data_IF_392785966629
#
_entry.id   IF_392785966629
#
_cell.length_a   1.000
_cell.length_b   1.000
_cell.length_c   1.000
_cell.angle_alpha   90.00
_cell.angle_beta   90.00
_cell.angle_gamma   90.00
#
_symmetry.space_group_name_H-M   'P 1'
#
loop_
_entity.id
_entity.type
_entity.pdbx_description
1 polymer ?
#
# COMPACT_ATOMS: atom_id res chain seq x y z
N UNK A 1 4.23 -32.80 -10.32
CA UNK A 1 4.58 -33.51 -8.97
C UNK A 1 3.53 -32.81 -8.19
N UNK A 2 3.36 -33.64 -6.78
CA UNK A 2 2.44 -33.35 -5.79
C UNK A 2 3.58 -32.46 -4.74
N UNK A 3 3.26 -31.09 -5.23
CA UNK A 3 3.53 -30.43 -3.89
C UNK A 3 3.32 -31.19 -2.54
N UNK A 4 3.85 -31.36 -1.57
CA UNK A 4 3.76 -32.23 -0.54
C UNK A 4 2.90 -31.12 0.45
N UNK A 5 1.49 -31.46 1.36
CA UNK A 5 1.15 -30.10 1.94
C UNK A 5 1.90 -30.28 3.71
N UNK A 6 3.52 -29.62 3.60
CA UNK A 6 3.79 -29.45 4.24
C UNK A 6 3.86 -27.51 4.25
N UNK A 7 1.94 -27.55 4.45
CA UNK A 7 1.96 -26.28 4.64
C UNK A 7 2.48 -25.51 5.57
N UNK A 8 3.52 -24.82 5.32
CA UNK A 8 4.35 -23.39 6.09
C UNK A 8 3.48 -23.31 6.93
N UNK A 9 3.21 -23.32 8.32
CA UNK A 9 2.57 -23.04 9.56
C UNK A 9 3.04 -21.70 9.32
N UNK A 10 2.21 -20.73 9.14
CA UNK A 10 2.05 -19.05 9.17
C UNK A 10 2.11 -19.29 11.02
N UNK A 11 2.93 -18.44 11.55
CA UNK A 11 2.78 -18.66 12.72
C UNK A 11 1.54 -17.22 12.88
N UNK A 12 0.68 -18.37 13.45
CA UNK A 12 -0.76 -18.14 13.42
C UNK A 12 -0.99 -17.10 14.45
N UNK A 13 -1.09 -15.84 14.17
CA UNK A 13 -1.99 -14.39 14.95
C UNK A 13 -3.15 -14.85 15.38
N UNK A 14 -3.57 -14.76 16.82
CA UNK A 14 -4.88 -14.76 17.00
C UNK A 14 -5.16 -13.26 17.14
N UNK A 15 -4.72 -12.84 17.80
CA UNK A 15 -4.67 -11.04 18.29
C UNK A 15 -3.73 -9.99 18.05
N UNK A 16 -3.97 -9.11 17.80
CA UNK A 16 -3.28 -7.77 16.53
C UNK A 16 -2.36 -7.58 17.97
N UNK A 17 -2.69 -7.86 19.20
CA UNK A 17 -1.57 -7.92 20.09
C UNK A 17 -0.56 -8.48 20.20
N UNK A 18 -0.37 -9.69 19.62
CA UNK A 18 0.63 -10.77 19.15
C UNK A 18 2.03 -9.78 18.03
N UNK A 19 1.48 -9.14 17.29
CA UNK A 19 1.95 -8.33 16.00
C UNK A 19 2.74 -7.85 16.83
N UNK A 20 3.96 -7.42 15.70
CA UNK A 20 5.28 -6.94 16.58
C UNK A 20 5.42 -5.39 16.91
N UNK A 21 3.91 -4.70 16.27
CA UNK A 21 3.88 -3.40 16.68
C UNK A 21 3.41 -3.03 17.88
N UNK A 22 2.44 -4.17 18.55
CA UNK A 22 1.94 -4.32 20.12
C UNK A 22 2.96 -4.92 21.15
N UNK A 23 3.80 -6.19 20.66
CA UNK A 23 4.32 -7.28 21.61
C UNK A 23 6.06 -6.09 21.48
N UNK A 24 6.58 -5.71 20.78
CA UNK A 24 7.85 -4.96 20.86
C UNK A 24 7.44 -4.12 22.53
N UNK A 25 8.28 -4.15 23.62
CA UNK A 25 8.59 -2.61 24.70
C UNK A 25 8.05 -1.49 24.42
N UNK A 26 8.86 -1.10 23.37
CA UNK A 26 9.01 0.47 22.87
C UNK A 26 7.83 0.33 21.72
N UNK A 27 6.81 -0.40 21.67
CA UNK A 27 5.78 -0.25 21.10
C UNK A 27 5.01 0.93 20.68
N UNK A 28 4.28 1.61 22.48
CA UNK A 28 4.13 2.57 22.58
C UNK A 28 4.15 4.30 22.11
N UNK A 29 5.65 3.91 21.76
CA UNK A 29 6.47 5.30 21.25
C UNK A 29 5.62 5.38 19.80
N UNK A 30 5.35 4.12 19.23
CA UNK A 30 5.14 4.41 17.52
C UNK A 30 3.19 4.78 17.40
N UNK A 31 2.33 4.59 18.48
CA UNK A 31 0.81 4.83 18.38
C UNK A 31 0.98 5.71 18.29
N UNK A 32 0.00 6.47 16.86
CA UNK A 32 -0.34 7.65 16.71
C UNK A 32 -1.86 7.93 17.15
N UNK A 33 -2.74 7.15 17.44
CA UNK A 33 -4.31 6.79 17.59
C UNK A 33 -4.31 5.19 17.86
N UNK A 34 -5.49 5.66 18.79
CA UNK A 34 -5.97 4.34 19.57
C UNK A 34 -7.62 4.60 19.54
N UNK A 35 -8.83 3.71 19.23
CA UNK A 35 -9.67 4.01 19.03
C UNK A 35 -10.59 2.13 19.42
N UNK A 36 -11.55 2.09 19.67
CA UNK A 36 -12.36 0.67 20.10
C UNK A 36 -12.02 -0.41 18.90
N UNK A 37 -11.98 0.10 17.76
CA UNK A 37 -11.80 -0.53 16.42
C UNK A 37 -10.66 -0.68 15.76
N UNK A 38 -9.55 0.24 16.01
CA UNK A 38 -8.56 0.51 15.14
C UNK A 38 -7.22 1.10 15.98
N UNK A 39 -6.22 1.03 15.58
CA UNK A 39 -4.87 1.06 16.03
C UNK A 39 -4.27 1.59 15.24
N UNK A 40 -3.75 2.75 15.49
CA UNK A 40 -2.69 3.23 14.10
C UNK A 40 -1.10 3.31 14.60
N UNK A 41 -0.18 2.90 14.10
CA UNK A 41 1.26 2.86 14.25
C UNK A 41 2.32 3.49 13.24
N UNK A 42 3.22 4.27 13.37
CA UNK A 42 4.22 4.83 12.70
C UNK A 42 5.27 3.05 11.84
N UNK A 43 4.88 3.70 10.77
CA UNK A 43 5.98 2.13 10.24
C UNK A 43 7.49 2.20 10.82
N UNK A 44 8.24 0.85 11.30
CA UNK A 44 9.26 1.30 12.22
C UNK A 44 10.63 1.26 10.47
N UNK A 45 9.44 0.70 9.14
CA UNK A 45 10.52 1.14 8.06
C UNK A 45 9.97 1.06 7.21
N UNK A 46 9.33 2.65 7.72
CA UNK A 46 8.67 3.62 6.27
C UNK A 46 8.81 3.55 4.75
N UNK A 47 8.07 3.39 3.88
CA UNK A 47 8.24 3.32 2.17
C UNK A 47 8.47 4.60 2.30
N UNK A 48 8.02 5.77 2.45
CA UNK A 48 8.14 7.16 2.82
C UNK A 48 8.05 7.94 3.79
N UNK A 49 8.84 9.33 4.39
CA UNK A 49 8.76 9.42 5.68
C UNK A 49 6.90 9.75 6.21
N UNK A 50 6.42 9.49 7.00
CA UNK A 50 4.84 9.38 7.83
C UNK A 50 4.43 8.10 6.91
N UNK A 51 5.09 7.56 6.86
CA UNK A 51 4.40 5.95 6.67
C UNK A 51 3.63 5.65 7.97
N UNK A 52 1.99 5.20 7.82
CA UNK A 52 1.22 4.74 9.09
C UNK A 52 0.47 3.55 8.36
N UNK A 53 0.19 2.76 9.53
CA UNK A 53 -0.41 1.58 10.12
C UNK A 53 -1.90 1.19 10.16
N UNK A 54 -2.70 1.10 9.68
CA UNK A 54 -3.88 1.40 10.40
C UNK A 54 -4.18 -0.35 10.55
N UNK A 55 -4.36 -0.93 11.55
CA UNK A 55 -4.51 -1.86 11.72
C UNK A 55 -6.08 -2.27 13.09
N UNK A 56 -7.03 -3.03 12.57
CA UNK A 56 -7.95 -3.15 13.33
C UNK A 56 -7.87 -4.29 14.34
N UNK A 57 -8.58 -4.09 15.34
CA UNK A 57 -8.50 -4.41 16.62
C UNK A 57 -9.16 -6.33 17.01
N UNK A 58 -9.72 -6.42 15.43
CA UNK A 58 -10.62 -7.59 15.38
C UNK A 58 -10.15 -7.83 13.77
N UNK A 59 -10.78 -8.98 13.37
CA UNK A 59 -10.78 -9.51 11.71
C UNK A 59 -11.69 -10.43 11.55
N UNK A 60 -13.15 -9.99 12.51
CA UNK A 60 -14.36 -11.02 11.97
C UNK A 60 -15.44 -10.40 11.47
N UNK A 61 -15.47 -9.10 11.03
CA UNK A 61 -16.34 -8.51 10.47
C UNK A 61 -15.56 -7.76 8.94
N UNK A 62 -16.63 -7.81 8.19
CA UNK A 62 -15.88 -6.63 7.09
C UNK A 62 -15.81 -5.19 7.65
N UNK A 63 -16.26 -5.14 8.15
CA UNK A 63 -16.57 -3.42 8.87
C UNK A 63 -15.04 -3.11 9.14
N UNK A 64 -14.12 -4.39 10.00
CA UNK A 64 -13.14 -3.91 10.96
C UNK A 64 -11.62 -3.78 9.98
N UNK A 65 -11.43 -4.61 8.78
CA UNK A 65 -10.64 -3.50 8.00
C UNK A 65 -11.34 -2.48 6.93
N UNK A 66 -12.88 -2.68 6.99
CA UNK A 66 -12.71 -1.43 5.60
C UNK A 66 -12.86 -0.11 6.82
N UNK A 67 -13.00 0.21 8.01
CA UNK A 67 -12.74 1.15 8.86
C UNK A 67 -11.63 1.99 9.00
N UNK A 68 -10.32 0.74 8.28
CA UNK A 68 -8.87 0.98 8.45
C UNK A 68 -8.69 1.84 7.20
N UNK A 69 -9.19 1.15 6.09
CA UNK A 69 -9.63 2.42 4.68
C UNK A 69 -9.95 3.14 4.59
N UNK A 70 -10.86 3.54 5.36
CA UNK A 70 -12.14 4.58 5.78
C UNK A 70 -11.04 5.64 6.64
N UNK A 71 -10.07 5.86 7.60
CA UNK A 71 -9.19 6.40 8.24
C UNK A 71 -8.25 6.71 7.57
N UNK A 72 -7.57 5.84 6.76
CA UNK A 72 -6.07 5.96 6.19
C UNK A 72 -6.51 7.13 5.29
N UNK A 73 -7.54 6.42 4.14
CA UNK A 73 -8.44 7.93 3.59
C UNK A 73 -8.43 9.38 3.91
N UNK A 74 -9.58 9.40 4.75
CA UNK A 74 -9.59 10.09 5.49
C UNK A 74 -8.69 11.03 5.86
N UNK A 75 -7.49 10.72 6.47
CA UNK A 75 -6.65 11.38 6.93
C UNK A 75 -5.24 11.76 5.73
N UNK A 76 -5.42 10.89 5.16
CA UNK A 76 -4.39 11.45 3.89
C UNK A 76 -4.87 12.62 3.21
N UNK A 77 -6.65 12.18 3.02
CA UNK A 77 -7.19 14.01 2.22
C UNK A 77 -6.69 14.64 3.82
N UNK A 78 -7.12 14.52 4.77
CA UNK A 78 -6.70 15.76 5.58
C UNK A 78 -5.22 16.53 5.49
N UNK A 79 -4.50 15.72 5.55
CA UNK A 79 -3.02 16.01 5.30
C UNK A 79 -2.21 16.61 4.59
N UNK A 80 -2.76 16.28 3.07
CA UNK A 80 -2.91 17.16 1.83
C UNK A 80 -3.43 18.61 1.91
N UNK A 81 -4.83 18.86 2.39
CA UNK A 81 -4.94 20.10 3.15
C UNK A 81 -4.76 20.90 3.53
N UNK A 82 -3.79 19.92 4.62
CA UNK A 82 -2.87 20.82 5.57
C UNK A 82 -1.70 20.91 4.70
N UNK A 83 -1.01 21.02 3.93
CA UNK A 83 0.39 21.11 3.14
C UNK A 83 1.59 20.13 3.82
N UNK A 84 1.03 19.09 4.50
CA UNK A 84 1.72 17.86 4.73
C UNK A 84 2.63 17.22 4.11
N UNK A 85 1.84 16.93 2.98
CA UNK A 85 2.43 16.16 1.62
C UNK A 85 1.40 16.28 0.89
N UNK A 86 2.05 15.89 -0.68
CA UNK A 86 1.28 16.65 -1.77
C UNK A 86 -0.13 15.48 -2.45
N UNK A 87 0.20 14.19 -2.24
CA UNK A 87 -0.31 13.08 -2.38
C UNK A 87 -0.02 11.69 -2.01
N UNK A 88 -0.67 10.77 -1.43
CA UNK A 88 -0.54 9.02 -0.93
C UNK A 88 -0.98 8.17 -1.22
N UNK A 89 -0.48 7.18 -1.19
CA UNK A 89 -1.05 6.30 -1.23
C UNK A 89 -1.66 5.32 -0.54
N UNK A 90 -2.24 4.52 -0.28
CA UNK A 90 -3.71 3.63 0.19
C UNK A 90 -3.49 2.18 -0.05
N UNK A 91 -2.92 1.03 1.12
CA UNK A 91 -3.22 -0.23 -0.08
C UNK A 91 -3.12 -1.24 1.45
N UNK A 92 -3.00 -2.85 0.80
CA UNK A 92 -3.13 -3.72 1.73
C UNK A 92 -2.58 -4.90 1.37
N UNK A 93 -1.50 -5.96 1.54
CA UNK A 93 -0.96 -6.75 1.25
C UNK A 93 -1.57 -8.03 2.42
N UNK A 94 -2.91 -8.94 1.61
CA UNK A 94 -3.27 -9.68 2.10
C UNK A 94 -2.60 -11.03 1.83
N UNK A 95 -2.12 -11.99 2.66
CA UNK A 95 -1.26 -13.03 2.09
C UNK A 95 0.02 -13.63 2.03
N UNK A 96 0.84 -14.49 1.55
CA UNK A 96 2.40 -14.11 1.52
C UNK A 96 2.45 -13.89 0.22
N UNK A 97 1.76 -14.34 -0.68
CA UNK A 97 2.09 -14.12 -2.25
C UNK A 97 1.37 -12.58 -2.71
N UNK A 98 0.94 -11.55 -1.57
CA UNK A 98 0.68 -10.37 -1.46
C UNK A 98 1.66 -9.59 -1.10
N UNK A 99 3.17 -10.25 -0.68
CA UNK A 99 4.23 -9.65 0.24
C UNK A 99 3.55 -9.36 1.65
N UNK A 100 2.36 -9.97 2.27
CA UNK A 100 2.19 -9.40 3.69
C UNK A 100 2.92 -10.15 4.43
N UNK A 101 3.90 -9.15 5.38
CA UNK A 101 4.96 -10.06 6.26
C UNK A 101 4.79 -10.32 7.78
N UNK A 102 3.55 -9.27 8.45
CA UNK A 102 3.17 -9.20 9.62
C UNK A 102 1.02 -10.07 9.15
N UNK A 103 1.15 -11.23 9.42
CA UNK A 103 -0.12 -12.54 9.09
C UNK A 103 -0.89 -11.80 10.41
N UNK A 104 -1.33 -10.14 10.45
CA UNK A 104 -3.05 -9.41 10.88
C UNK A 104 -3.37 -8.48 9.51
N UNK A 105 -4.11 -8.30 9.53
CA UNK A 105 -4.78 -7.25 8.50
C UNK A 105 -4.01 -5.79 8.71
N UNK A 106 -3.52 -5.23 8.35
CA UNK A 106 -2.93 -3.62 8.12
C UNK A 106 -3.63 -3.15 6.80
N UNK A 107 -3.66 -1.54 7.25
CA UNK A 107 -3.43 -0.60 5.87
C UNK A 107 -2.86 0.38 5.75
N UNK A 108 -2.22 0.54 4.40
CA UNK A 108 -1.06 1.31 4.47
C UNK A 108 -1.27 2.52 4.12
N UNK A 109 -0.80 3.60 4.71
CA UNK A 109 -0.78 5.28 4.29
C UNK A 109 0.09 6.03 4.22
N UNK A 110 0.49 6.03 2.64
CA UNK A 110 2.12 6.10 2.18
C UNK A 110 1.87 7.61 1.73
N UNK A 111 1.96 8.48 2.55
CA UNK A 111 2.68 9.85 2.52
C UNK A 111 3.76 10.20 1.00
N UNK A 112 3.59 11.28 -0.31
CA UNK A 112 3.96 11.40 -1.19
C UNK A 112 4.29 12.89 -1.53
N UNK A 113 5.37 12.90 -2.18
CA UNK A 113 6.31 14.33 -2.76
C UNK A 113 6.48 14.01 -3.75
N UNK A 114 6.66 15.32 -4.38
CA UNK A 114 7.59 15.27 -5.77
C UNK A 114 9.06 15.15 -5.51
N UNK A 115 9.52 13.91 -6.53
CA UNK A 115 10.95 13.48 -6.47
C UNK A 115 11.07 12.19 -5.61
N UNK A 116 9.89 11.80 -5.12
CA UNK A 116 10.18 10.35 -3.84
C UNK A 116 10.38 9.15 -4.91
N UNK A 117 9.91 9.68 -6.36
CA UNK A 117 9.69 8.00 -7.41
C UNK A 117 10.29 8.81 -8.33
N UNK A 118 11.15 8.49 -9.21
CA UNK A 118 11.63 9.29 -10.48
C UNK A 118 10.49 8.76 -11.37
N UNK A 119 9.67 7.58 -11.23
CA UNK A 119 8.80 7.29 -12.16
C UNK A 119 7.39 7.18 -11.39
N UNK A 120 6.42 7.88 -10.94
CA UNK A 120 5.23 8.09 -10.44
C UNK A 120 4.47 7.05 -10.82
N UNK A 121 4.43 7.12 -12.40
CA UNK A 121 3.56 6.26 -13.30
C UNK A 121 3.51 5.12 -12.82
N UNK A 122 2.70 4.28 -13.28
CA UNK A 122 2.18 3.16 -12.54
C UNK A 122 1.61 2.95 -11.12
N UNK A 123 1.98 3.79 -10.16
CA UNK A 123 1.24 3.97 -8.92
C UNK A 123 1.52 2.08 -8.63
N UNK A 124 0.32 1.98 -7.86
CA UNK A 124 0.00 0.22 -7.34
C UNK A 124 0.41 -0.71 -8.13
N UNK A 125 0.52 -0.19 -9.58
CA UNK A 125 0.87 -1.34 -10.95
C UNK A 125 2.40 -1.91 -10.62
N UNK A 126 3.26 -0.99 -9.70
CA UNK A 126 4.76 -1.47 -9.21
C UNK A 126 4.64 -2.29 -7.66
N UNK A 127 3.31 -2.91 -7.83
CA UNK A 127 3.48 -4.14 -7.01
C UNK A 127 3.93 -5.20 -7.53
N UNK A 128 3.92 -5.65 -8.78
CA UNK A 128 4.64 -6.59 -9.41
C UNK A 128 5.72 -5.55 -10.27
N UNK A 129 6.71 -6.48 -10.39
CA UNK A 129 8.23 -5.50 -10.78
C UNK A 129 8.20 -5.72 -11.97
N UNK A 130 8.38 -4.21 -12.64
CA UNK A 130 8.44 -3.76 -14.38
C UNK A 130 7.07 -4.06 -14.90
N UNK A 131 5.80 -4.34 -14.29
CA UNK A 131 4.57 -3.98 -14.83
C UNK A 131 3.87 -2.10 -14.33
N UNK A 132 4.57 -1.33 -13.67
CA UNK A 132 4.17 -0.28 -13.34
C UNK A 132 4.14 0.91 -14.40
N UNK A 133 5.43 0.36 -15.75
CA UNK A 133 4.81 1.48 -16.98
C UNK A 133 4.04 0.72 -17.99
N UNK A 134 2.88 1.33 -18.29
CA UNK A 134 2.01 0.78 -19.34
C UNK A 134 1.86 2.16 -20.13
N UNK A 135 1.38 1.62 -21.88
CA UNK A 135 2.01 2.57 -23.14
C UNK A 135 0.42 3.45 -22.73
N UNK A 136 1.18 5.31 -22.96
CA UNK A 136 -0.20 5.82 -22.83
C UNK A 136 -0.34 5.96 -24.42
N UNK A 137 -1.95 6.09 -24.58
CA UNK A 137 -2.29 6.17 -26.25
C UNK A 137 -2.11 6.81 -26.98
N UNK A 138 -1.12 8.26 -26.32
CA UNK A 138 -0.52 9.49 -26.72
C UNK A 138 0.62 8.89 -27.24
N UNK A 139 1.25 7.48 -27.02
CA UNK A 139 2.76 7.04 -27.68
C UNK A 139 2.66 5.81 -28.72
N UNK A 140 1.06 5.76 -29.14
CA UNK A 140 0.87 4.82 -30.16
C UNK A 140 0.66 5.72 -31.35
N UNK A 141 -0.03 6.85 -31.41
CA UNK A 141 0.53 7.99 -31.89
C UNK A 141 1.79 8.47 -32.75
N UNK A 142 2.64 8.55 -32.76
CA UNK A 142 3.98 8.86 -32.71
C UNK A 142 4.82 8.22 -33.78
N UNK A 143 4.38 7.28 -33.70
CA UNK A 143 5.07 5.54 -34.85
C UNK A 143 3.89 5.31 -35.84
N UNK A 144 2.58 6.24 -36.43
CA UNK A 144 1.41 5.76 -37.34
C UNK A 144 1.61 6.99 -37.99
N UNK A 145 2.48 7.90 -38.83
CA UNK A 145 1.92 8.48 -39.65
C UNK A 145 3.55 8.73 -40.34
N UNK A 146 3.42 7.46 -41.50
CA UNK A 146 4.14 7.71 -42.66
C UNK A 146 3.68 8.54 -43.92
N UNK A 147 5.21 9.79 -43.73
CA UNK A 147 4.50 9.98 -45.53
C UNK A 147 4.12 9.67 -46.33
N UNK A 148 2.72 9.94 -46.68
CA UNK A 148 1.85 9.07 -48.04
C UNK A 148 2.90 9.71 -49.03
N UNK A 149 3.45 8.97 -49.82
CA UNK A 149 4.12 9.60 -51.21
C UNK A 149 3.01 9.36 -52.11
N UNK A 150 2.92 10.21 -53.11
CA UNK A 150 2.19 10.23 -54.02
C UNK A 150 2.51 11.89 -54.26
N UNK A 151 3.18 11.72 -55.69
CA UNK A 151 2.92 10.91 -56.67
C UNK A 151 3.92 10.62 -58.12
N UNK A 152 4.00 10.46 -59.15
CA UNK A 152 3.59 10.27 -60.20
C UNK A 152 4.12 9.26 -61.37
N UNK A 153 2.83 9.12 -62.19
CA UNK A 153 3.16 8.31 -63.94
C UNK A 153 3.49 6.94 -63.99
#
# INVERSE_FOLDING_TARGET
EMVTKEEQLQPQIHSYKETPWCSNPKAYQNIVHEDENVIVFKDRYPVTEGHLLFVPKKRTRRADITNCFTYAYEWGVQAICNYEYEAFNVGINNGVAAGQSVMWPHVHLIPRRTGDNPNPRGGVRNVIPLKGDYPNEDSLGALGRSPSSSPSK
#
